data_IF_943695741399
#
_entry.id   IF_943695741399
#
_cell.length_a   1.000
_cell.length_b   1.000
_cell.length_c   1.000
_cell.angle_alpha   90.00
_cell.angle_beta   90.00
_cell.angle_gamma   90.00
#
_symmetry.space_group_name_H-M   'P 1'
#
loop_
_entity.id
_entity.type
_entity.pdbx_description
1 polymer ?
#
# COMPACT_ATOMS: atom_id res chain seq x y z
N UNK A 1 33.89 45.96 -54.67
CA UNK A 1 33.15 45.28 -54.30
C UNK A 1 32.53 45.55 -52.53
N UNK A 2 31.86 46.14 -52.40
CA UNK A 2 31.34 46.57 -51.02
C UNK A 2 30.59 45.24 -50.54
N UNK A 3 30.97 44.86 -49.37
CA UNK A 3 30.56 44.10 -48.61
C UNK A 3 29.05 44.34 -47.67
N UNK A 4 27.82 43.97 -48.27
CA UNK A 4 26.62 44.61 -47.65
C UNK A 4 26.68 43.66 -46.10
N UNK A 5 26.92 44.29 -45.37
CA UNK A 5 26.59 44.35 -44.07
C UNK A 5 25.40 43.80 -43.64
N UNK A 6 24.31 43.16 -43.16
CA UNK A 6 23.43 42.44 -42.78
C UNK A 6 23.12 42.83 -41.57
N UNK A 7 22.45 43.72 -41.43
CA UNK A 7 22.24 44.18 -39.58
C UNK A 7 21.14 42.96 -38.78
N UNK A 8 21.82 41.90 -38.18
CA UNK A 8 20.96 41.42 -37.59
C UNK A 8 19.88 41.58 -36.58
N UNK A 9 18.73 41.46 -36.78
CA UNK A 9 17.77 41.88 -36.28
C UNK A 9 17.75 40.92 -34.31
N UNK A 10 18.05 41.75 -33.20
CA UNK A 10 18.02 41.44 -31.94
C UNK A 10 16.46 40.76 -31.86
N UNK A 11 16.21 39.72 -32.02
CA UNK A 11 14.93 38.68 -31.37
C UNK A 11 14.79 39.04 -29.72
N UNK A 12 13.82 40.18 -29.74
CA UNK A 12 13.81 40.29 -27.89
C UNK A 12 12.41 39.17 -27.29
N UNK A 13 13.12 38.40 -27.01
CA UNK A 13 12.30 36.91 -26.58
C UNK A 13 11.91 37.91 -25.14
N UNK A 14 10.32 37.74 -25.08
CA UNK A 14 9.64 38.11 -23.95
C UNK A 14 9.83 36.88 -23.03
N UNK A 15 10.52 37.43 -21.90
CA UNK A 15 10.54 36.39 -20.43
C UNK A 15 9.30 36.33 -20.56
N UNK A 16 8.37 36.95 -19.82
CA UNK A 16 7.20 37.05 -18.90
C UNK A 16 6.62 36.23 -19.41
N UNK A 17 6.07 36.00 -21.15
CA UNK A 17 5.72 35.05 -21.57
C UNK A 17 6.07 33.22 -21.48
N UNK A 18 7.01 33.76 -21.27
CA UNK A 18 7.91 31.79 -21.16
C UNK A 18 7.93 31.44 -19.47
N UNK A 19 7.69 32.79 -18.78
CA UNK A 19 7.66 32.16 -17.73
C UNK A 19 6.26 31.93 -17.10
N UNK A 20 5.26 32.38 -18.05
CA UNK A 20 3.99 32.01 -17.43
C UNK A 20 3.59 30.93 -18.34
N UNK A 21 4.14 30.32 -19.10
CA UNK A 21 4.09 29.23 -19.96
C UNK A 21 4.35 28.28 -18.87
N UNK A 22 6.10 28.04 -18.57
CA UNK A 22 6.79 27.03 -17.78
C UNK A 22 6.02 26.99 -16.26
N UNK A 23 5.46 27.78 -15.30
CA UNK A 23 4.45 28.36 -14.09
C UNK A 23 2.92 27.50 -14.34
N UNK A 24 2.77 27.80 -15.71
CA UNK A 24 1.03 26.97 -15.94
C UNK A 24 1.04 25.49 -15.98
N UNK A 25 2.95 24.90 -16.47
CA UNK A 25 3.22 23.53 -17.00
C UNK A 25 3.43 22.83 -15.73
N UNK A 26 4.49 24.00 -14.97
CA UNK A 26 4.70 23.39 -13.38
C UNK A 26 3.19 23.15 -12.65
N UNK A 27 2.55 24.46 -12.35
CA UNK A 27 1.73 24.10 -11.59
C UNK A 27 0.33 22.59 -12.10
N UNK A 28 0.24 22.28 -13.30
CA UNK A 28 0.21 21.46 -13.94
C UNK A 28 0.01 19.93 -13.88
N UNK A 29 1.26 20.05 -13.61
CA UNK A 29 2.20 18.47 -13.13
C UNK A 29 2.20 18.14 -11.68
N UNK A 30 1.95 19.33 -10.86
CA UNK A 30 1.69 19.37 -9.33
C UNK A 30 0.02 18.81 -8.84
N UNK A 31 -0.89 19.41 -10.14
CA UNK A 31 -1.94 19.23 -9.65
C UNK A 31 -2.57 17.68 -10.21
N UNK A 32 -1.46 17.42 -11.38
CA UNK A 32 -2.23 16.17 -12.10
C UNK A 32 -1.29 15.15 -11.41
N UNK A 33 -0.22 15.39 -10.70
CA UNK A 33 0.45 14.12 -9.81
C UNK A 33 -0.35 13.30 -9.03
N UNK A 34 -0.34 12.05 -8.97
CA UNK A 34 -0.99 11.54 -7.94
C UNK A 34 -0.07 10.60 -7.32
N UNK A 35 -0.36 10.77 -6.10
CA UNK A 35 1.09 10.30 -5.90
C UNK A 35 0.50 8.60 -4.87
N UNK A 36 1.25 7.59 -6.14
CA UNK A 36 0.86 6.28 -6.06
C UNK A 36 1.30 5.81 -4.43
N UNK A 37 0.71 4.94 -3.54
CA UNK A 37 1.20 4.89 -2.49
C UNK A 37 1.68 3.01 -2.76
N UNK A 38 3.13 3.06 -2.09
CA UNK A 38 4.66 2.35 -2.76
C UNK A 38 3.84 1.27 -1.75
N UNK A 39 3.59 -0.29 -2.86
CA UNK A 39 3.42 -1.04 -2.29
C UNK A 39 4.48 -1.76 -1.73
N UNK A 40 5.00 -1.95 -0.84
CA UNK A 40 5.84 -2.83 -0.16
C UNK A 40 6.43 -3.93 -0.45
N UNK A 41 5.12 -4.96 -1.07
CA UNK A 41 5.37 -6.12 -1.36
C UNK A 41 4.51 -6.45 -2.44
N UNK A 42 5.64 -6.31 -3.22
CA UNK A 42 4.95 -6.54 -5.18
C UNK A 42 4.51 -8.38 -5.16
N UNK A 43 3.18 -8.21 -5.36
CA UNK A 43 2.42 -9.76 -5.67
C UNK A 43 2.14 -9.97 -7.16
N UNK A 44 2.74 -10.43 -7.97
CA UNK A 44 2.21 -10.31 -9.56
C UNK A 44 0.73 -11.41 -9.61
N UNK A 45 -0.08 -10.88 -9.95
CA UNK A 45 -1.57 -11.54 -9.84
C UNK A 45 -1.39 -12.10 -11.44
N UNK A 46 -2.70 -13.49 -11.38
CA UNK A 46 -2.47 -14.02 -12.13
C UNK A 46 -3.34 -13.47 -12.93
N UNK A 47 -3.15 -13.37 -15.01
CA UNK A 47 -4.62 -12.59 -15.18
C UNK A 47 -6.23 -13.51 -15.07
N UNK A 48 -6.80 -12.78 -14.59
CA UNK A 48 -8.39 -13.17 -14.40
C UNK A 48 -9.06 -12.60 -15.19
N UNK A 49 -9.69 -13.57 -15.39
CA UNK A 49 -10.80 -13.71 -16.78
C UNK A 49 -12.56 -13.25 -16.07
N UNK A 50 -12.30 -13.07 -14.92
CA UNK A 50 -13.88 -12.77 -14.39
C UNK A 50 -14.12 -11.14 -14.16
N UNK A 51 -15.30 -10.65 -14.83
CA UNK A 51 -15.38 -8.97 -14.75
C UNK A 51 -16.00 -9.13 -13.65
N UNK A 52 -16.01 -9.68 -12.49
CA UNK A 52 -16.70 -8.77 -11.32
C UNK A 52 -16.36 -7.33 -10.83
N UNK A 53 -16.79 -6.28 -10.91
CA UNK A 53 -16.32 -5.09 -10.68
C UNK A 53 -16.30 -4.93 -9.06
N UNK A 54 -14.49 -5.00 -8.80
CA UNK A 54 -14.40 -5.33 -7.44
C UNK A 54 -14.83 -3.28 -6.74
N UNK A 55 -15.80 -3.42 -5.67
CA UNK A 55 -16.16 -2.33 -5.49
C UNK A 55 -14.67 -1.44 -4.79
N UNK A 56 -15.27 0.08 -4.65
CA UNK A 56 -13.73 0.96 -4.71
C UNK A 56 -13.53 0.92 -3.04
N UNK A 57 -14.72 0.48 -1.98
CA UNK A 57 -14.87 0.78 -0.96
C UNK A 57 -15.03 -0.04 0.12
N UNK A 58 -14.02 -0.36 1.26
CA UNK A 58 -14.53 -1.39 2.58
C UNK A 58 -13.87 -2.30 2.17
N UNK A 59 -12.55 -2.77 1.54
CA UNK A 59 -12.26 -3.43 1.40
C UNK A 59 -10.81 -4.10 2.47
N UNK A 60 -10.26 -5.25 2.72
CA UNK A 60 -9.70 -5.66 3.00
C UNK A 60 -8.89 -6.71 1.72
N UNK A 61 -7.54 -6.21 1.53
CA UNK A 61 -7.11 -6.76 0.91
C UNK A 61 -5.91 -8.01 1.78
N UNK A 62 -6.25 -8.96 1.48
CA UNK A 62 -4.91 -10.21 1.99
C UNK A 62 -3.98 -10.55 0.48
N UNK A 63 -2.89 -10.12 0.95
CA UNK A 63 -1.59 -10.39 -0.29
C UNK A 63 -0.87 -11.42 0.31
N UNK A 64 -1.05 -12.99 -0.46
CA UNK A 64 -0.02 -14.08 -0.29
C UNK A 64 1.22 -14.07 -1.46
N UNK A 65 2.55 -13.55 -0.94
CA UNK A 65 3.65 -13.55 -1.34
C UNK A 65 4.30 -15.31 -1.81
N UNK A 66 4.77 -15.36 -3.00
CA UNK A 66 5.20 -16.87 -3.23
C UNK A 66 5.67 -17.61 -2.32
N UNK A 67 6.73 -16.85 -1.71
CA UNK A 67 7.13 -17.44 -0.38
C UNK A 67 5.76 -18.32 0.87
N UNK A 68 4.71 -17.72 0.87
CA UNK A 68 3.42 -18.20 1.03
C UNK A 68 3.36 -16.97 2.66
N UNK A 69 3.82 -16.11 2.87
CA UNK A 69 3.81 -15.09 3.82
C UNK A 69 2.54 -14.31 2.94
N UNK A 70 1.71 -13.65 4.38
CA UNK A 70 0.77 -13.40 4.57
C UNK A 70 0.58 -11.82 4.86
N UNK A 71 0.25 -11.01 4.00
CA UNK A 71 -0.11 -9.59 4.24
C UNK A 71 -1.02 -8.88 4.45
N UNK A 72 -1.67 -7.72 5.05
CA UNK A 72 -2.78 -7.33 4.92
C UNK A 72 -2.62 -6.20 4.68
N UNK A 73 -3.84 -5.68 3.75
CA UNK A 73 -4.06 -4.14 3.56
C UNK A 73 -5.68 -3.97 4.00
N UNK A 74 -5.66 -2.44 4.30
CA UNK A 74 -7.30 -1.81 4.50
C UNK A 74 -7.28 -0.27 4.16
N UNK A 75 -8.91 -0.11 3.51
CA UNK A 75 -9.00 1.27 2.72
C UNK A 75 -8.76 2.46 3.92
N UNK A 76 -9.78 1.87 5.03
CA UNK A 76 -10.06 3.02 5.56
C UNK A 76 -9.10 3.27 7.23
N UNK A 77 -8.77 4.05 6.85
CA UNK A 77 -7.63 4.62 8.72
C UNK A 77 -8.26 4.03 9.83
N UNK A 78 -9.62 4.78 9.89
CA UNK A 78 -10.14 4.93 11.18
C UNK A 78 -10.11 3.16 11.60
N UNK A 79 -10.78 2.57 10.69
CA UNK A 79 -11.09 0.84 10.89
C UNK A 79 -9.51 0.26 11.11
N UNK A 80 -8.29 0.36 10.48
CA UNK A 80 -7.08 0.06 10.70
C UNK A 80 -6.52 0.48 12.40
N UNK A 81 -6.89 2.05 12.61
CA UNK A 81 -6.82 2.20 14.48
C UNK A 81 -7.58 1.37 15.38
N UNK A 82 -9.11 1.39 14.90
CA UNK A 82 -9.86 0.47 15.71
C UNK A 82 -9.58 -0.99 16.02
N UNK A 83 -8.83 -1.06 14.64
CA UNK A 83 -8.45 -2.99 14.84
C UNK A 83 -7.33 -3.24 15.42
N UNK A 84 -6.37 -2.36 15.29
CA UNK A 84 -4.81 -2.03 15.84
C UNK A 84 -5.72 -2.31 17.33
N UNK A 85 -6.12 -1.59 18.13
CA UNK A 85 -6.41 -1.44 19.50
C UNK A 85 -6.84 -2.57 19.94
N UNK A 86 -8.22 -2.98 18.71
CA UNK A 86 -8.85 -4.53 19.86
C UNK A 86 -7.81 -5.81 19.12
N UNK A 87 -6.83 -5.95 18.54
CA UNK A 87 -5.52 -6.57 18.69
C UNK A 87 -4.39 -6.21 19.43
N UNK A 88 -4.66 -5.09 19.90
CA UNK A 88 -3.18 -5.12 21.18
C UNK A 88 -4.06 -4.85 22.52
N UNK A 89 -5.38 -4.92 22.62
CA UNK A 89 -6.22 -5.68 23.63
C UNK A 89 -6.25 -7.27 23.88
N UNK A 90 -6.45 -8.32 22.44
CA UNK A 90 -6.07 -9.31 23.01
C UNK A 90 -5.19 -9.82 23.05
N UNK A 91 -4.24 -9.64 22.45
CA UNK A 91 -2.43 -9.84 22.63
C UNK A 91 -1.97 -8.88 23.76
N UNK A 92 -2.66 -8.31 24.65
CA UNK A 92 -1.89 -6.93 25.88
C UNK A 92 -1.11 -6.81 25.44
N UNK A 93 -1.32 -5.60 24.28
CA UNK A 93 0.13 -4.73 23.42
C UNK A 93 -0.81 -4.03 23.62
N UNK A 94 -0.29 -2.53 24.50
CA UNK A 94 -0.58 -1.24 24.48
C UNK A 94 -0.18 -0.20 23.06
N UNK A 95 -0.15 0.52 22.49
CA UNK A 95 0.04 1.36 21.81
C UNK A 95 -0.03 2.77 21.27
N UNK A 96 1.14 3.40 21.17
CA UNK A 96 0.78 5.04 21.60
C UNK A 96 0.51 5.78 20.40
N UNK A 97 -0.20 6.72 20.67
CA UNK A 97 -1.41 7.55 19.41
C UNK A 97 -0.25 8.02 18.56
N UNK A 98 0.88 7.87 18.38
CA UNK A 98 2.02 8.22 17.27
C UNK A 98 2.12 6.94 16.47
N UNK A 99 2.37 5.73 17.18
CA UNK A 99 1.60 4.51 16.71
C UNK A 99 0.82 3.92 15.71
N UNK A 100 0.04 4.38 16.48
CA UNK A 100 -1.45 4.11 15.56
C UNK A 100 -1.52 4.93 14.50
N UNK A 101 -1.43 6.24 14.27
CA UNK A 101 -1.11 7.33 13.41
C UNK A 101 0.08 6.37 11.78
N UNK A 102 1.17 6.01 12.43
CA UNK A 102 2.33 5.29 11.57
C UNK A 102 1.38 4.16 10.87
N UNK A 103 0.89 3.62 11.99
CA UNK A 103 0.10 1.96 11.51
C UNK A 103 -1.21 2.63 10.37
N UNK A 104 -2.10 3.24 10.73
CA UNK A 104 -2.68 3.99 9.84
C UNK A 104 -2.48 4.64 8.48
N UNK A 105 -1.32 5.36 8.57
CA UNK A 105 -0.84 5.54 7.18
C UNK A 105 0.12 4.69 6.55
N UNK A 106 0.01 3.62 7.06
CA UNK A 106 0.71 1.72 6.21
C UNK A 106 -0.56 1.38 5.56
N UNK A 107 0.08 1.52 4.04
CA UNK A 107 -0.70 1.26 3.15
C UNK A 107 -0.69 -0.84 3.16
N UNK A 108 0.28 -1.18 3.67
CA UNK A 108 0.42 -2.96 4.17
C UNK A 108 0.89 -3.14 5.46
N UNK A 109 0.49 -4.30 5.79
CA UNK A 109 1.01 -4.73 7.17
C UNK A 109 0.63 -6.53 7.38
N UNK A 110 1.96 -6.82 7.66
CA UNK A 110 2.39 -8.54 7.87
C UNK A 110 3.38 -8.52 8.96
N UNK A 111 3.39 -8.02 10.30
CA UNK A 111 4.41 -8.57 11.10
C UNK A 111 3.53 -9.24 12.05
N UNK A 112 4.21 -10.11 12.74
CA UNK A 112 3.46 -10.63 14.57
C UNK A 112 3.57 -9.93 15.44
N UNK A 113 2.28 -10.08 15.97
CA UNK A 113 2.20 -8.70 17.32
C UNK A 113 3.28 -8.56 18.10
N UNK A 114 4.22 -9.16 18.05
CA UNK A 114 5.08 -9.10 19.45
C UNK A 114 6.31 -8.40 19.18
N UNK A 115 6.41 -8.02 17.47
CA UNK A 115 7.54 -7.21 16.84
C UNK A 115 6.73 -6.09 16.54
N UNK A 116 5.45 -5.67 16.60
CA UNK A 116 4.37 -4.57 15.82
C UNK A 116 4.88 -3.19 16.59
N UNK A 117 5.44 -2.82 17.79
CA UNK A 117 5.94 -2.12 18.50
C UNK A 117 6.90 -1.58 17.99
N UNK A 118 7.90 -2.31 17.98
CA UNK A 118 9.40 -2.02 17.23
C UNK A 118 9.41 -2.07 15.54
N UNK A 119 8.28 -2.11 14.87
CA UNK A 119 7.77 -1.97 13.80
C UNK A 119 7.59 -0.73 13.34
N UNK A 120 6.39 -0.40 14.20
CA UNK A 120 5.66 0.93 14.07
C UNK A 120 6.70 2.09 14.46
N UNK A 121 7.67 1.63 15.40
CA UNK A 121 9.04 2.44 15.66
C UNK A 121 9.90 3.13 14.73
N UNK A 122 9.81 2.28 13.70
CA UNK A 122 11.06 2.26 13.00
C UNK A 122 10.41 3.17 11.63
N UNK A 123 11.63 4.25 11.09
CA UNK A 123 11.27 4.64 9.40
C UNK A 123 11.15 3.79 8.54
N UNK A 124 10.18 4.24 7.73
CA UNK A 124 9.44 3.38 6.61
C UNK A 124 10.11 2.97 5.53
N UNK A 125 11.86 3.03 5.71
CA UNK A 125 12.43 2.37 4.39
C UNK A 125 13.02 1.08 5.55
N UNK A 126 12.88 1.08 6.30
CA UNK A 126 13.35 -0.09 7.39
C UNK A 126 12.24 -0.80 7.70
N UNK A 127 10.74 -0.41 7.50
CA UNK A 127 9.83 -1.36 7.97
C UNK A 127 9.50 -2.26 6.84
N UNK A 128 9.66 -1.86 5.04
CA UNK A 128 9.69 -1.89 3.73
C UNK A 128 11.15 -3.17 3.71
N UNK A 129 11.99 -3.15 4.38
CA UNK A 129 13.13 -4.40 4.42
C UNK A 129 12.24 -5.53 5.82
N UNK A 130 11.53 -5.31 6.74
CA UNK A 130 11.16 -6.09 7.38
C UNK A 130 9.99 -6.89 7.19
N UNK A 131 9.14 -6.03 5.78
CA UNK A 131 8.33 -6.55 5.90
C UNK A 131 8.69 -7.79 4.55
N UNK A 132 9.76 -7.94 3.98
CA UNK A 132 10.41 -9.01 2.89
C UNK A 132 10.17 -9.71 3.91
N UNK A 133 10.74 -10.18 4.84
CA UNK A 133 11.36 -10.93 5.58
C UNK A 133 10.16 -11.57 6.50
N UNK A 134 9.35 -11.04 7.25
CA UNK A 134 8.25 -11.54 8.07
C UNK A 134 7.00 -11.31 7.27
N UNK A 135 5.88 -11.85 7.58
CA UNK A 135 4.74 -12.53 7.47
C UNK A 135 3.35 -13.08 8.88
N UNK A 136 2.56 -12.29 8.54
CA UNK A 136 1.33 -12.56 9.46
C UNK A 136 1.70 -14.08 9.75
N UNK A 137 1.12 -14.55 11.01
CA UNK A 137 1.66 -15.78 12.01
C UNK A 137 -0.22 -16.79 11.43
N UNK A 138 -0.11 -17.68 10.62
CA UNK A 138 -0.69 -18.56 10.13
C UNK A 138 -0.66 -19.72 10.87
N UNK A 139 0.01 -20.17 12.28
CA UNK A 139 -0.06 -21.63 12.63
C UNK A 139 -1.03 -21.99 13.79
N UNK A 140 -1.32 -23.29 13.31
CA UNK A 140 -2.27 -23.67 14.57
C UNK A 140 -2.05 -23.28 15.48
N UNK A 141 -1.13 -23.05 16.11
CA UNK A 141 -0.75 -22.78 18.01
C UNK A 141 -1.37 -20.67 17.98
N UNK A 142 -0.43 -20.12 17.19
CA UNK A 142 -0.80 -18.72 17.05
C UNK A 142 -1.16 -18.13 15.70
N UNK A 143 -2.67 -18.27 15.45
CA UNK A 143 -3.37 -17.64 13.64
C UNK A 143 -3.63 -16.52 14.67
N UNK A 144 -2.68 -15.70 14.61
CA UNK A 144 -3.17 -14.26 14.24
C UNK A 144 -3.89 -13.61 13.00
N UNK A 145 -3.76 -14.32 11.85
CA UNK A 145 -4.39 -14.20 10.54
C UNK A 145 -5.91 -13.91 11.11
N UNK A 146 -6.52 -15.55 11.90
CA UNK A 146 -7.92 -15.41 12.32
C UNK A 146 -8.04 -14.30 13.20
N UNK A 147 -7.45 -14.05 14.33
CA UNK A 147 -7.36 -12.82 14.82
C UNK A 147 -7.61 -11.32 14.19
N UNK A 148 -6.76 -11.19 13.10
CA UNK A 148 -7.10 -10.15 12.19
C UNK A 148 -8.16 -9.81 11.58
N UNK A 149 -8.65 -11.28 10.89
CA UNK A 149 -9.91 -11.12 9.99
C UNK A 149 -11.25 -10.74 10.71
N UNK A 150 -11.52 -11.39 11.95
CA UNK A 150 -11.75 -11.45 12.81
C UNK A 150 -12.65 -10.74 13.55
N UNK A 151 -11.49 -9.27 14.00
CA UNK A 151 -11.31 -8.05 14.96
C UNK A 151 -11.71 -7.43 13.23
N UNK A 152 -11.56 -7.31 12.17
CA UNK A 152 -11.84 -6.86 10.83
C UNK A 152 -13.10 -6.60 11.00
N UNK A 153 -13.70 -8.13 10.52
CA UNK A 153 -14.95 -7.91 10.80
C UNK A 153 -15.95 -7.63 11.46
N UNK A 154 -15.67 -7.34 12.67
CA UNK A 154 -15.75 -7.09 13.89
C UNK A 154 -16.22 -5.55 13.88
N UNK A 155 -15.13 -4.56 13.20
CA UNK A 155 -15.12 -3.21 13.18
C UNK A 155 -16.33 -2.80 12.37
N UNK A 156 -16.19 -3.52 10.96
CA UNK A 156 -16.35 -3.39 9.84
C UNK A 156 -17.37 -4.67 9.38
N UNK A 157 -18.78 -4.57 9.55
CA UNK A 157 -19.24 -6.12 9.27
C UNK A 157 -19.61 -6.14 7.46
N UNK A 158 -19.47 -4.69 6.77
CA UNK A 158 -19.70 -4.53 5.12
C UNK A 158 -18.30 -5.11 4.49
N UNK A 159 -17.31 -4.83 5.08
CA UNK A 159 -16.18 -5.23 4.60
C UNK A 159 -16.11 -6.50 3.86
N UNK A 160 -15.82 -5.92 2.70
CA UNK A 160 -14.85 -7.20 1.64
C UNK A 160 -13.80 -7.85 1.71
N UNK A 161 -13.50 -8.80 1.57
CA UNK A 161 -12.41 -9.50 1.59
C UNK A 161 -11.81 -9.85 0.02
N UNK A 162 -10.66 -9.50 -0.65
CA UNK A 162 -10.29 -9.16 -1.89
C UNK A 162 -9.21 -10.24 -1.34
N UNK A 163 -8.58 -11.05 -2.11
CA UNK A 163 -7.38 -12.22 -1.89
C UNK A 163 -6.20 -12.07 -3.23
N UNK A 164 -5.46 -11.73 -2.99
CA UNK A 164 -4.53 -11.24 -4.47
C UNK A 164 -2.88 -12.13 -4.09
N UNK A 165 -2.58 -13.70 -4.54
CA UNK A 165 -1.83 -14.46 -4.73
C UNK A 165 -1.45 -14.40 -5.27
N UNK A 166 -0.09 -14.90 -5.07
CA UNK A 166 0.83 -14.77 -6.43
C UNK A 166 0.54 -16.64 -7.13
N UNK A 167 1.03 -16.69 -8.51
CA UNK A 167 0.59 -17.67 -9.13
C UNK A 167 1.46 -19.09 -8.47
N UNK A 168 2.68 -19.21 -8.15
CA UNK A 168 3.39 -19.96 -7.37
C UNK A 168 2.33 -20.13 -5.89
N UNK A 169 1.88 -19.30 -5.51
CA UNK A 169 0.92 -20.08 -4.33
C UNK A 169 -0.33 -20.34 -4.58
N UNK A 170 -0.83 -19.57 -5.30
CA UNK A 170 -1.95 -20.22 -6.38
C UNK A 170 -2.12 -21.65 -6.37
N UNK A 171 -0.93 -22.21 -6.98
CA UNK A 171 -1.15 -23.44 -7.41
C UNK A 171 -1.30 -24.64 -6.00
N UNK A 172 -0.93 -23.79 -5.11
CA UNK A 172 -0.60 -24.89 -3.88
C UNK A 172 -1.87 -25.07 -3.21
N UNK A 173 -2.77 -23.43 -3.21
CA UNK A 173 -3.85 -23.43 -2.84
C UNK A 173 -4.69 -24.51 -3.70
N UNK A 174 -4.98 -24.62 -4.50
CA UNK A 174 -6.02 -25.51 -5.83
C UNK A 174 -6.10 -26.74 -5.64
N UNK A 175 -4.35 -27.24 -5.28
CA UNK A 175 -4.21 -28.75 -5.54
C UNK A 175 -4.71 -29.55 -4.92
N UNK A 176 -5.25 -29.32 -3.63
CA UNK A 176 -6.29 -29.75 -3.02
C UNK A 176 -7.47 -30.07 -3.07
N UNK A 177 -8.11 -29.16 -3.50
CA UNK A 177 -9.35 -28.73 -4.16
C UNK A 177 -10.11 -30.22 -5.27
N UNK A 178 -8.69 -30.59 -5.62
CA UNK A 178 -9.03 -31.29 -7.32
C UNK A 178 -8.57 -32.83 -6.92
N UNK A 179 -8.34 -33.17 -5.51
CA UNK A 179 -8.43 -34.30 -5.08
C UNK A 179 -9.85 -35.14 -4.57
#
# INVERSE_FOLDING_TARGET
>A
MGRAKIKKKSTFIDMTAMSDVTVLLLTFFMLTSTFVKKEPVQVTTPASVSEIKIPEKNILSILVDPDGRIFMSMDKQSDLKAVLEKMGEEYGVTFTPEQEKTFALSSTFGVPMKSMKTFLDLPSEKQDAILKNEGIPCDSIDNQFKAWVRNARAVNSDLRIAIKADPVSYTHLTLPTIA
#
